data_IF_799661811587
#
_entry.id   IF_799661811587
#
_cell.length_a   1.000
_cell.length_b   1.000
_cell.length_c   1.000
_cell.angle_alpha   90.00
_cell.angle_beta   90.00
_cell.angle_gamma   90.00
#
_symmetry.space_group_name_H-M   'P 1'
#
loop_
_entity.id
_entity.type
_entity.pdbx_description
1 polymer ?
#
# COMPACT_ATOMS: atom_id res chain seq x y z
N UNK A 1 -20.15 4.51 -5.02
CA UNK A 1 -20.14 6.05 -5.80
C UNK A 1 -18.92 6.12 -6.62
N UNK A 2 -18.69 6.78 -7.83
CA UNK A 2 -17.91 7.52 -8.77
C UNK A 2 -17.05 8.65 -8.06
N UNK A 3 -15.85 8.61 -7.78
CA UNK A 3 -15.14 9.72 -7.18
C UNK A 3 -15.41 10.91 -8.62
N UNK A 4 -15.32 12.31 -8.19
CA UNK A 4 -15.10 13.24 -9.13
C UNK A 4 -13.57 13.61 -9.94
N UNK A 5 -13.99 13.66 -11.35
CA UNK A 5 -12.68 14.26 -11.50
C UNK A 5 -11.50 14.66 -10.71
N UNK A 6 -10.25 14.70 -10.77
CA UNK A 6 -9.18 15.25 -9.91
C UNK A 6 -9.14 16.66 -10.16
N UNK A 7 -9.47 17.38 -11.51
CA UNK A 7 -9.27 18.40 -11.64
C UNK A 7 -10.87 19.01 -10.94
N UNK A 8 -11.67 18.52 -10.94
CA UNK A 8 -12.73 18.70 -10.25
C UNK A 8 -12.69 18.99 -8.75
N UNK A 9 -12.01 17.99 -7.83
CA UNK A 9 -11.61 17.92 -6.67
C UNK A 9 -10.58 18.94 -6.15
N UNK A 10 -9.53 19.34 -7.75
CA UNK A 10 -8.35 20.10 -7.20
C UNK A 10 -9.61 21.71 -7.07
N UNK A 11 -10.38 22.18 -7.81
CA UNK A 11 -11.12 23.14 -7.71
C UNK A 11 -11.66 23.85 -6.47
N UNK A 12 -12.23 22.72 -6.39
CA UNK A 12 -13.59 22.78 -5.17
C UNK A 12 -13.04 22.60 -3.73
N UNK A 13 -12.26 21.77 -3.35
CA UNK A 13 -11.20 21.30 -2.32
C UNK A 13 -10.18 22.23 -1.89
N UNK A 14 -10.01 22.95 -1.13
CA UNK A 14 -8.86 23.62 -0.58
C UNK A 14 -9.25 23.64 1.07
N UNK A 15 -8.48 22.47 1.69
CA UNK A 15 -8.68 22.09 2.91
C UNK A 15 -7.45 23.10 3.25
N UNK A 16 -7.82 24.15 4.56
CA UNK A 16 -6.85 24.48 5.28
C UNK A 16 -6.05 23.58 6.13
N UNK A 17 -4.92 23.03 6.04
CA UNK A 17 -4.28 22.27 7.27
C UNK A 17 -3.76 23.02 8.52
N UNK A 18 -3.72 22.66 9.99
CA UNK A 18 -3.37 23.01 10.47
C UNK A 18 -1.91 22.90 10.79
N UNK A 19 -1.14 23.31 10.70
CA UNK A 19 0.37 23.09 10.64
C UNK A 19 1.38 24.07 12.26
N UNK A 20 1.62 22.62 13.00
CA UNK A 20 2.12 23.41 14.30
C UNK A 20 3.31 24.00 13.57
N UNK A 21 4.14 24.83 14.21
CA UNK A 21 5.10 25.75 14.27
C UNK A 21 6.43 24.76 14.99
N UNK A 22 6.92 24.58 13.93
CA UNK A 22 8.48 23.25 14.22
C UNK A 22 9.68 24.15 13.79
N UNK A 23 10.67 23.70 14.26
CA UNK A 23 12.04 24.09 14.42
C UNK A 23 12.69 23.56 12.86
N UNK A 24 13.07 24.77 12.29
CA UNK A 24 13.50 24.18 11.20
C UNK A 24 14.38 23.06 11.27
N UNK A 25 15.52 23.62 12.23
CA UNK A 25 16.51 22.59 11.98
C UNK A 25 16.98 21.40 12.49
N UNK A 26 15.77 21.16 13.40
CA UNK A 26 15.22 19.74 14.12
C UNK A 26 14.80 19.23 12.71
N UNK A 27 13.26 19.92 11.97
CA UNK A 27 13.26 19.37 10.90
C UNK A 27 14.31 18.47 9.89
N UNK A 28 14.88 19.74 9.67
CA UNK A 28 16.23 19.19 8.53
C UNK A 28 17.00 18.08 8.98
N UNK A 29 17.12 17.88 10.41
CA UNK A 29 18.26 16.60 10.74
C UNK A 29 17.26 15.12 11.05
N UNK A 30 15.83 15.22 11.37
CA UNK A 30 15.58 14.10 11.23
C UNK A 30 14.78 13.85 10.26
N UNK A 31 15.01 14.74 8.84
CA UNK A 31 14.21 14.38 7.43
C UNK A 31 15.73 14.08 6.78
N UNK A 32 16.51 13.87 7.26
CA UNK A 32 18.09 13.12 6.82
C UNK A 32 17.44 11.74 6.45
N UNK A 33 17.95 11.73 4.83
CA UNK A 33 17.67 10.13 4.23
C UNK A 33 19.07 9.55 4.58
N UNK A 34 19.29 8.57 4.13
CA UNK A 34 20.29 7.65 4.32
C UNK A 34 20.33 6.30 3.29
N UNK A 35 21.20 6.27 2.20
CA UNK A 35 21.12 4.94 1.63
C UNK A 35 21.22 3.91 2.60
N UNK A 36 22.58 4.23 3.61
CA UNK A 36 23.03 2.95 4.10
C UNK A 36 21.73 2.46 5.62
N UNK A 37 21.21 2.91 5.78
CA UNK A 37 20.02 3.08 6.32
C UNK A 37 18.32 2.38 5.07
N UNK A 38 18.46 2.84 4.70
CA UNK A 38 17.59 2.62 3.51
C UNK A 38 17.87 0.82 2.81
N UNK A 39 19.35 1.00 2.78
CA UNK A 39 19.58 -0.90 2.46
C UNK A 39 18.91 -1.83 4.00
N UNK A 40 19.76 -1.36 5.00
CA UNK A 40 19.40 -2.08 6.54
C UNK A 40 17.61 -1.94 6.35
N UNK A 41 16.99 -1.26 6.06
CA UNK A 41 15.63 -1.56 6.38
C UNK A 41 15.04 -2.61 4.69
N UNK A 42 15.01 -1.80 3.84
CA UNK A 42 14.28 -2.24 2.25
C UNK A 42 15.43 -3.16 2.14
N UNK A 43 16.54 -3.30 1.92
CA UNK A 43 17.14 -4.57 1.81
C UNK A 43 17.28 -5.64 2.74
N UNK A 44 17.65 -5.09 4.56
CA UNK A 44 17.36 -6.07 5.42
C UNK A 44 16.09 -6.99 5.42
N UNK A 45 14.79 -6.37 4.57
CA UNK A 45 13.57 -6.91 4.54
C UNK A 45 13.22 -7.58 3.66
N UNK A 46 13.93 -7.31 2.59
CA UNK A 46 13.99 -8.52 0.99
C UNK A 46 14.51 -9.55 1.69
N UNK A 47 16.05 -9.51 2.35
CA UNK A 47 17.00 -10.80 2.62
C UNK A 47 15.94 -11.73 3.83
N UNK A 48 14.81 -11.12 4.76
CA UNK A 48 14.30 -11.95 5.83
C UNK A 48 13.23 -13.21 4.93
N UNK A 49 12.34 -11.94 3.48
CA UNK A 49 11.61 -12.63 2.61
C UNK A 49 12.62 -13.73 2.43
N UNK A 50 13.47 -13.24 1.44
CA UNK A 50 13.73 -14.71 0.51
C UNK A 50 14.37 -15.60 1.48
N UNK A 51 15.12 -15.52 2.86
CA UNK A 51 15.08 -16.49 3.61
C UNK A 51 14.07 -17.41 3.91
N UNK A 52 13.22 -16.92 4.42
CA UNK A 52 11.94 -17.38 5.49
C UNK A 52 11.29 -18.07 3.86
N UNK A 53 11.36 -17.88 2.59
CA UNK A 53 10.56 -18.32 1.48
C UNK A 53 11.57 -19.22 1.12
N UNK A 54 12.94 -19.47 1.43
CA UNK A 54 14.06 -20.94 1.29
C UNK A 54 13.44 -21.82 2.31
N UNK A 55 12.90 -21.35 3.74
CA UNK A 55 13.20 -22.24 4.45
C UNK A 55 11.35 -22.89 4.63
N UNK A 56 10.53 -21.73 3.80
CA UNK A 56 9.21 -22.83 3.76
C UNK A 56 9.59 -23.56 2.39
N UNK A 57 10.56 -23.42 1.51
CA UNK A 57 10.44 -24.40 0.44
C UNK A 57 11.26 -25.63 0.73
N UNK A 58 12.05 -25.54 1.28
CA UNK A 58 13.42 -26.82 1.91
C UNK A 58 11.73 -27.14 3.11
N UNK A 59 10.94 -26.71 3.77
CA UNK A 59 10.19 -27.47 4.58
C UNK A 59 9.28 -28.74 4.18
N UNK A 60 8.78 -27.80 2.37
CA UNK A 60 7.90 -28.54 1.67
C UNK A 60 8.34 -29.72 1.43
N UNK A 61 9.82 -29.57 0.81
CA UNK A 61 10.31 -30.42 -0.15
C UNK A 61 10.69 -32.10 1.02
N UNK A 62 11.17 -31.44 2.17
CA UNK A 62 11.48 -32.65 2.72
C UNK A 62 10.08 -32.83 3.95
N UNK A 63 8.74 -32.49 3.38
CA UNK A 63 7.69 -32.91 4.30
C UNK A 63 7.52 -32.82 5.33
N UNK A 64 7.94 -31.90 6.31
CA UNK A 64 8.39 -31.33 7.54
C UNK A 64 7.09 -30.58 7.42
N UNK A 65 6.04 -30.84 8.03
CA UNK A 65 4.80 -30.43 8.24
C UNK A 65 4.23 -29.21 9.42
N UNK A 66 5.10 -29.23 10.47
CA UNK A 66 5.15 -28.17 11.43
C UNK A 66 5.91 -27.68 11.01
N UNK A 67 7.18 -27.70 10.83
CA UNK A 67 7.68 -26.80 10.35
C UNK A 67 7.46 -25.56 9.26
N UNK A 68 6.94 -26.68 8.17
CA UNK A 68 6.26 -26.05 7.58
C UNK A 68 5.02 -25.02 7.66
N UNK A 69 3.85 -25.41 8.50
CA UNK A 69 3.14 -24.62 9.23
C UNK A 69 3.75 -22.90 9.76
N UNK A 70 4.83 -23.54 10.68
CA UNK A 70 5.63 -22.30 11.38
C UNK A 70 5.90 -21.39 10.36
N UNK A 71 7.11 -21.71 8.98
CA UNK A 71 7.54 -20.79 8.21
C UNK A 71 6.83 -20.56 7.36
N UNK A 72 5.68 -21.28 6.78
CA UNK A 72 4.39 -20.51 5.99
C UNK A 72 3.91 -19.12 7.24
N UNK A 73 3.56 -19.01 8.11
CA UNK A 73 2.95 -18.18 8.90
C UNK A 73 4.27 -16.99 8.84
N UNK A 74 5.41 -17.29 9.13
CA UNK A 74 6.19 -16.06 9.40
C UNK A 74 6.55 -15.47 7.98
N UNK A 75 6.73 -16.32 6.85
CA UNK A 75 6.73 -16.09 5.58
C UNK A 75 5.95 -14.78 5.30
N UNK A 76 4.19 -15.03 5.47
CA UNK A 76 3.42 -14.88 5.14
C UNK A 76 2.91 -13.75 5.82
N UNK A 77 3.51 -13.51 7.40
CA UNK A 77 3.36 -12.47 8.25
C UNK A 77 5.20 -11.07 7.42
N UNK A 78 5.92 -11.89 7.68
CA UNK A 78 6.65 -11.18 6.31
C UNK A 78 6.70 -10.38 4.98
N UNK A 79 5.96 -11.07 4.59
CA UNK A 79 5.44 -10.79 3.03
C UNK A 79 4.17 -9.59 2.99
N UNK A 80 3.64 -9.63 4.51
CA UNK A 80 2.42 -9.07 4.75
C UNK A 80 3.02 -6.92 5.07
N UNK A 81 4.24 -7.07 5.30
CA UNK A 81 4.84 -5.40 4.83
C UNK A 81 5.05 -4.82 3.51
N UNK A 82 5.14 -6.25 3.08
CA UNK A 82 5.87 -5.37 1.58
C UNK A 82 4.15 -4.29 0.68
N UNK A 83 3.41 -4.65 1.22
CA UNK A 83 1.85 -4.19 0.39
C UNK A 83 1.81 -2.47 1.48
N UNK A 84 1.87 -2.84 2.35
CA UNK A 84 1.21 -1.83 3.68
C UNK A 84 2.65 -0.76 3.82
N UNK A 85 3.71 -1.06 4.36
CA UNK A 85 4.36 -0.36 5.48
C UNK A 85 5.35 -0.03 3.78
N UNK A 86 6.34 -1.07 3.31
CA UNK A 86 7.34 -0.71 2.67
C UNK A 86 6.79 0.27 1.10
N UNK A 87 6.08 -0.32 0.29
CA UNK A 87 5.26 0.36 -0.82
C UNK A 87 5.23 1.60 -0.13
N UNK A 88 4.34 2.04 0.85
CA UNK A 88 4.24 3.48 1.07
C UNK A 88 4.71 4.54 1.66
N UNK A 89 6.28 3.49 2.55
CA UNK A 89 7.68 4.93 2.37
C UNK A 89 8.50 4.84 1.60
N UNK A 90 8.51 3.64 0.12
CA UNK A 90 9.13 3.81 -0.83
C UNK A 90 8.54 4.98 -2.07
N UNK A 91 7.17 4.82 -1.63
CA UNK A 91 6.34 5.75 -2.63
C UNK A 91 6.88 7.22 -2.45
N UNK A 92 6.40 7.82 -1.34
CA UNK A 92 7.27 8.69 -0.45
C UNK A 92 8.72 9.10 -1.06
N UNK A 93 9.29 7.97 -1.21
CA UNK A 93 10.84 8.37 -1.60
C UNK A 93 11.48 8.38 -0.34
N UNK A 94 11.20 8.22 1.10
CA UNK A 94 11.97 8.89 2.15
C UNK A 94 13.04 7.94 2.60
N UNK A 95 12.53 6.26 2.02
CA UNK A 95 13.69 5.15 2.63
C UNK A 95 15.50 5.71 2.17
N UNK A 96 15.40 6.11 0.78
CA UNK A 96 16.95 6.44 0.23
C UNK A 96 17.05 7.66 0.05
N UNK A 97 18.10 8.49 0.26
CA UNK A 97 18.98 9.37 0.04
C UNK A 97 18.92 9.31 -2.12
N UNK A 98 19.28 8.10 -2.32
CA UNK A 98 19.19 7.85 -4.02
C UNK A 98 18.03 8.07 -4.51
N UNK A 99 17.35 8.51 -5.40
CA UNK A 99 16.33 8.94 -5.93
C UNK A 99 15.78 7.16 -6.62
N UNK A 100 16.55 6.97 -7.67
CA UNK A 100 16.50 5.52 -8.53
C UNK A 100 16.02 4.22 -7.13
N UNK A 101 16.97 4.10 -5.97
CA UNK A 101 17.10 3.37 -5.23
C UNK A 101 15.34 3.28 -4.73
N UNK A 102 14.75 4.22 -4.28
CA UNK A 102 13.34 4.24 -3.66
C UNK A 102 12.43 3.74 -5.20
N UNK A 103 13.08 4.14 -6.14
CA UNK A 103 11.83 3.16 -7.24
C UNK A 103 12.17 2.28 -7.63
N UNK A 104 13.22 1.47 -7.59
CA UNK A 104 13.72 0.18 -7.71
C UNK A 104 12.98 -0.61 -6.73
N UNK A 105 13.28 -0.04 -5.38
CA UNK A 105 12.16 -1.25 -4.33
C UNK A 105 11.43 -1.41 -4.20
N UNK A 106 10.42 0.02 -4.66
CA UNK A 106 9.17 0.13 -4.96
C UNK A 106 8.55 -0.54 -5.89
N UNK A 107 9.19 -0.58 -7.19
CA UNK A 107 8.88 -1.62 -8.35
C UNK A 107 9.19 -3.44 -7.97
N UNK A 108 9.70 -3.47 -7.07
CA UNK A 108 10.17 -5.05 -6.42
C UNK A 108 9.41 -5.31 -5.73
N UNK A 109 9.05 -4.54 -4.55
CA UNK A 109 7.87 -4.63 -3.77
C UNK A 109 6.60 -5.21 -3.92
N UNK A 110 6.52 -3.74 -5.05
CA UNK A 110 4.65 -3.96 -5.53
C UNK A 110 4.91 -5.34 -6.65
N UNK A 111 5.91 -5.48 -7.20
CA UNK A 111 5.25 -6.90 -7.79
C UNK A 111 5.79 -8.16 -7.32
N UNK A 112 6.36 -7.96 -5.85
CA UNK A 112 5.88 -9.73 -5.07
C UNK A 112 5.00 -9.16 -3.85
N UNK A 113 4.07 -7.80 -3.85
CA UNK A 113 2.63 -7.89 -3.45
C UNK A 113 1.47 -7.75 -4.57
N UNK A 114 1.49 -7.82 -5.72
CA UNK A 114 0.63 -7.37 -6.75
C UNK A 114 -0.12 -6.66 -6.78
N UNK A 115 0.60 -5.18 -6.56
CA UNK A 115 -0.01 -4.34 -6.23
C UNK A 115 1.06 -3.12 -7.65
N UNK A 116 -0.30 -2.52 -8.05
CA UNK A 116 -0.13 -1.15 -8.85
C UNK A 116 0.47 -0.34 -8.17
N UNK A 117 1.81 0.13 -8.11
CA UNK A 117 2.93 1.19 -8.15
C UNK A 117 2.02 2.58 -8.51
N UNK A 118 1.75 2.51 -9.45
CA UNK A 118 1.38 3.88 -10.12
C UNK A 118 0.00 4.29 -9.49
N UNK A 119 -1.50 3.87 -9.80
CA UNK A 119 -2.30 3.92 -8.94
C UNK A 119 -1.79 4.08 -7.68
N UNK A 120 -1.29 3.34 -6.69
CA UNK A 120 -1.26 3.72 -5.65
C UNK A 120 -0.23 5.31 -5.20
N UNK A 121 0.63 5.37 -6.04
CA UNK A 121 1.21 7.09 -5.82
C UNK A 121 0.11 7.52 -6.25
N UNK A 122 -0.30 7.61 -7.32
CA UNK A 122 -1.44 8.67 -7.46
C UNK A 122 -3.02 8.89 -6.25
N UNK A 123 -3.62 7.45 -5.68
CA UNK A 123 -4.38 7.66 -4.73
C UNK A 123 -3.74 8.23 -3.49
N UNK A 124 -2.69 7.75 -2.90
CA UNK A 124 -1.95 8.40 -1.83
C UNK A 124 -1.18 9.82 -1.69
N UNK A 125 -1.33 9.97 -2.69
CA UNK A 125 -0.56 12.00 -3.27
C UNK A 125 -2.37 12.56 -2.94
N UNK A 126 -3.42 11.93 -2.83
CA UNK A 126 -4.67 12.53 -3.15
C UNK A 126 -5.27 12.72 -1.36
N UNK A 127 -5.35 11.03 -0.72
CA UNK A 127 -4.97 10.65 0.35
C UNK A 127 -4.26 11.88 1.40
N UNK A 128 -3.04 12.19 1.21
CA UNK A 128 -2.40 12.98 2.02
C UNK A 128 -2.53 14.82 1.46
N UNK A 129 -3.45 15.01 0.35
CA UNK A 129 -3.71 16.26 0.17
C UNK A 129 -5.08 16.58 0.82
N UNK A 130 -6.02 15.03 0.92
CA UNK A 130 -7.18 15.30 1.09
C UNK A 130 -7.81 14.85 1.94
N UNK A 131 -6.87 14.49 2.73
CA UNK A 131 -7.34 13.24 4.31
C UNK A 131 -8.84 13.45 4.68
N UNK A 132 -9.13 12.28 4.49
CA UNK A 132 -10.95 11.99 5.04
C UNK A 132 -12.02 13.01 4.58
N UNK A 133 -11.46 14.02 3.86
CA UNK A 133 -12.63 14.53 2.56
C UNK A 133 -12.85 13.67 1.37
N UNK A 134 -14.48 13.22 1.61
CA UNK A 134 -14.75 11.94 0.48
C UNK A 134 -15.04 11.85 -0.68
N UNK A 135 -14.96 13.67 -1.38
CA UNK A 135 -14.71 13.93 -2.45
C UNK A 135 -13.22 14.21 -3.09
N UNK A 136 -12.24 13.88 -1.85
CA UNK A 136 -10.77 14.32 -2.54
C UNK A 136 -10.05 12.73 -2.39
N UNK A 137 -10.45 12.70 -1.03
CA UNK A 137 -9.57 11.25 -0.42
C UNK A 137 -9.98 10.31 -1.28
N UNK A 138 -8.77 9.16 -1.80
CA UNK A 138 -9.08 8.12 -2.55
C UNK A 138 -8.03 6.69 -2.32
N UNK A 139 -8.11 6.94 -0.79
CA UNK A 139 -7.92 5.29 0.32
C UNK A 139 -8.57 5.09 1.41
N UNK A 140 -9.37 6.42 2.23
CA UNK A 140 -9.80 5.78 3.29
C UNK A 140 -11.01 6.42 3.06
N UNK A 141 -12.33 5.66 3.04
CA UNK A 141 -13.18 6.41 3.31
C UNK A 141 -14.39 6.03 4.56
N UNK A 142 -13.50 6.61 6.02
CA UNK A 142 -14.19 6.18 7.07
C UNK A 142 -15.92 6.25 7.34
N UNK A 143 -16.73 4.82 7.35
CA UNK A 143 -17.78 4.80 7.51
C UNK A 143 -18.58 5.79 8.32
N UNK A 144 -19.77 6.12 7.96
CA UNK A 144 -20.08 7.17 8.87
C UNK A 144 -20.89 6.47 10.10
N UNK A 145 -20.93 5.10 10.03
CA UNK A 145 -21.46 4.07 11.33
C UNK A 145 -20.34 3.15 11.31
N UNK A 146 -19.63 3.06 12.17
CA UNK A 146 -18.87 1.38 12.73
C UNK A 146 -19.81 0.43 12.58
N UNK A 147 -19.79 -0.42 11.78
CA UNK A 147 -20.43 -1.45 11.79
C UNK A 147 -19.32 -2.70 12.77
N UNK A 148 -20.13 -3.34 13.77
CA UNK A 148 -19.48 -3.77 14.34
C UNK A 148 -20.10 -5.10 14.46
N UNK A 149 -20.86 -5.24 13.52
CA UNK A 149 -21.31 -6.82 13.63
C UNK A 149 -20.28 -8.24 13.24
N UNK A 150 -20.86 -9.01 13.42
CA UNK A 150 -20.35 -10.60 13.56
C UNK A 150 -19.78 -11.06 12.57
N UNK A 151 -20.17 -10.96 11.41
CA UNK A 151 -19.49 -10.52 10.37
C UNK A 151 -18.07 -9.86 9.65
N UNK A 152 -17.94 -9.03 10.48
CA UNK A 152 -16.79 -7.75 10.38
C UNK A 152 -16.05 -8.87 11.36
N UNK A 153 -16.50 -8.79 12.42
CA UNK A 153 -15.51 -9.28 13.64
C UNK A 153 -15.14 -10.90 13.02
N UNK A 154 -15.86 -12.03 12.19
CA UNK A 154 -15.18 -12.57 11.38
C UNK A 154 -14.14 -12.76 11.04
N UNK A 155 -14.21 -11.40 10.10
CA UNK A 155 -13.26 -11.28 8.89
C UNK A 155 -11.88 -10.45 9.71
N UNK A 156 -11.70 -10.28 10.59
CA UNK A 156 -10.61 -9.59 11.42
C UNK A 156 -9.45 -11.04 11.83
N UNK A 157 -10.43 -11.75 11.91
CA UNK A 157 -10.01 -13.59 12.23
C UNK A 157 -9.77 -14.17 11.10
N UNK A 158 -10.15 -14.44 10.21
CA UNK A 158 -10.43 -15.30 8.89
C UNK A 158 -9.74 -14.51 7.51
N UNK A 159 -9.47 -15.45 6.56
CA UNK A 159 -8.91 -14.90 5.32
C UNK A 159 -10.52 -14.52 4.58
N UNK A 160 -10.60 -12.96 4.58
CA UNK A 160 -11.21 -12.42 3.17
C UNK A 160 -10.91 -13.11 2.05
N UNK A 161 -11.16 -14.26 1.16
CA UNK A 161 -11.70 -14.81 0.34
C UNK A 161 -12.46 -14.02 -0.68
N UNK A 162 -13.37 -13.47 -0.08
CA UNK A 162 -14.65 -12.97 -1.24
C UNK A 162 -15.02 -11.59 -0.34
N UNK A 163 -15.48 -11.04 -1.64
CA UNK A 163 -15.96 -9.52 -1.42
C UNK A 163 -16.85 -9.69 -0.55
N UNK A 164 -16.94 -8.50 0.09
CA UNK A 164 -17.89 -7.80 1.08
C UNK A 164 -18.14 -6.61 0.10
N UNK A 165 -19.79 -6.21 0.00
CA UNK A 165 -20.51 -5.13 -0.62
C UNK A 165 -19.83 -4.15 0.69
N UNK A 166 -19.26 -3.31 1.32
CA UNK A 166 -18.94 -2.76 2.42
C UNK A 166 -17.72 -1.50 2.14
N UNK A 167 -17.68 -0.31 2.57
CA UNK A 167 -17.00 0.67 1.74
C UNK A 167 -15.66 0.96 2.81
N UNK A 168 -15.20 0.05 3.64
CA UNK A 168 -14.34 0.07 5.05
C UNK A 168 -12.91 -0.66 5.19
N UNK A 169 -12.64 -1.24 3.83
CA UNK A 169 -11.57 -1.64 3.54
C UNK A 169 -11.43 -2.21 2.33
N UNK A 170 -10.68 -1.37 1.47
CA UNK A 170 -10.44 -2.23 0.18
C UNK A 170 -12.32 -2.83 -0.51
N UNK A 171 -12.36 -2.74 -2.08
CA UNK A 171 -13.07 -3.50 -2.44
C UNK A 171 -12.40 -4.86 -2.61
N UNK A 172 -13.02 -5.72 -1.61
CA UNK A 172 -12.77 -7.28 -2.04
C UNK A 172 -11.63 -7.85 -1.14
N UNK A 173 -11.92 -9.16 -1.69
CA UNK A 173 -11.40 -10.12 -0.58
C UNK A 173 -9.84 -10.90 -1.53
N UNK A 174 -9.06 -11.35 -0.97
CA UNK A 174 -7.99 -12.20 -1.92
C UNK A 174 -7.76 -12.15 -3.92
N UNK A 175 -9.17 -12.80 -3.99
CA UNK A 175 -9.67 -13.24 -5.01
C UNK A 175 -10.10 -11.58 -6.11
N UNK A 176 -10.77 -11.31 -5.26
CA UNK A 176 -11.06 -9.88 -6.05
C UNK A 176 -9.57 -8.99 -6.26
N UNK A 177 -8.68 -9.02 -4.85
CA UNK A 177 -7.86 -7.97 -5.44
C UNK A 177 -6.69 -8.64 -6.29
N UNK A 178 -6.56 -10.19 -6.87
CA UNK A 178 -6.24 -10.44 -8.49
C UNK A 178 -6.43 -10.46 -8.92
N UNK A 179 -7.90 -10.49 -9.21
CA UNK A 179 -8.74 -9.81 -10.33
C UNK A 179 -8.69 -8.58 -10.86
N UNK A 180 -8.48 -7.58 -10.11
CA UNK A 180 -8.70 -6.34 -10.62
C UNK A 180 -6.73 -5.81 -10.86
N UNK A 181 -6.30 -6.75 -9.96
CA UNK A 181 -4.77 -6.57 -10.80
C UNK A 181 -4.26 -6.91 -11.93
N UNK A 182 -5.03 -7.94 -11.84
CA UNK A 182 -5.65 -8.73 -13.86
C UNK A 182 -6.02 -7.42 -15.24
N UNK A 183 -7.40 -6.92 -14.45
CA UNK A 183 -8.13 -6.04 -15.33
C UNK A 183 -6.67 -4.44 -15.83
N UNK A 184 -5.81 -4.54 -14.45
CA UNK A 184 -5.42 -3.01 -14.31
C UNK A 184 -3.94 -3.44 -15.11
N UNK A 185 -3.55 -4.57 -15.48
CA UNK A 185 -2.54 -4.84 -16.11
C UNK A 185 -2.44 -4.90 -17.79
N UNK A 186 -4.24 -5.09 -17.87
CA UNK A 186 -4.98 -5.39 -19.44
C UNK A 186 -4.93 -4.05 -19.76
N UNK A 187 -4.97 -2.79 -18.91
CA UNK A 187 -5.62 -1.44 -19.51
C UNK A 187 -7.11 -1.47 -19.30
N UNK A 188 -8.02 -2.36 -18.56
CA UNK A 188 -9.06 -2.34 -18.10
C UNK A 188 -9.61 -1.99 -16.44
N UNK A 189 -9.48 -0.93 -16.47
CA UNK A 189 -9.59 -0.09 -15.97
C UNK A 189 -10.96 0.13 -14.84
N UNK A 190 -10.85 -1.20 -13.98
CA UNK A 190 -12.13 -1.56 -13.25
C UNK A 190 -12.14 -1.22 -11.77
N UNK A 191 -10.78 -1.12 -11.15
CA UNK A 191 -10.76 -0.81 -10.17
C UNK A 191 -9.82 0.07 -8.95
N UNK A 192 -9.37 1.09 -10.58
CA UNK A 192 -8.55 2.19 -9.43
C UNK A 192 -9.13 3.33 -9.00
N UNK A 193 -9.24 3.85 -8.40
CA UNK A 193 -9.70 5.06 -7.27
C UNK A 193 -9.53 6.38 -7.63
N UNK A 194 -8.31 5.96 -9.06
CA UNK A 194 -8.00 6.93 -10.13
C UNK A 194 -7.35 6.84 -11.64
N UNK A 195 -8.60 6.95 -12.53
CA UNK A 195 -8.13 6.69 -14.04
C UNK A 195 -6.66 6.95 -14.49
N UNK A 196 -6.51 5.49 -14.96
CA UNK A 196 -5.47 5.66 -15.68
C UNK A 196 -4.27 7.21 -16.59
N UNK A 197 -5.56 7.39 -16.78
CA UNK A 197 -4.95 8.70 -17.73
C UNK A 197 -4.35 9.76 -16.36
N UNK A 198 -5.02 10.20 -15.43
CA UNK A 198 -4.87 10.79 -13.85
C UNK A 198 -3.35 10.36 -13.65
N UNK A 199 -2.25 9.18 -14.08
CA UNK A 199 -1.89 8.92 -13.00
C UNK A 199 -0.52 9.85 -12.89
N UNK A 200 -0.09 10.07 -14.25
CA UNK A 200 0.79 10.71 -14.82
C UNK A 200 0.75 11.99 -13.99
N UNK A 201 -0.48 12.63 -14.15
CA UNK A 201 -0.91 14.04 -13.48
C UNK A 201 -0.54 14.21 -11.72
N UNK A 202 -0.79 13.07 -11.34
CA UNK A 202 -1.41 12.66 -9.83
C UNK A 202 0.34 12.40 -9.46
N UNK A 203 1.38 11.97 -10.04
CA UNK A 203 2.19 11.73 -9.66
C UNK A 203 3.36 12.78 -10.07
N UNK A 204 3.36 13.84 -10.91
CA UNK A 204 4.09 14.68 -11.53
C UNK A 204 3.97 16.38 -10.57
N UNK A 205 2.62 16.56 -9.91
CA UNK A 205 2.33 17.63 -9.28
C UNK A 205 2.18 17.68 -8.12
#
# INVERSE_FOLDING_TARGET
MAFPPLSEARNNLKPQWYRSKMDPTKFRKFSKRSNYKGFIQAGGHFGLFCITGLLLYISWLHSYWVLFSITLFIHGTISSFFKGTAVHELGHGTVFETKWLNKFFLYLFSLISWWNPFDYAASHTYHHRYTLHPEGDREVLLPVHPNVGATFLLQLFTFNLVTQPGRTFGKGGLLSAIWLTMLDAFGKSGSSNVPANEWLEAVYS
#
